data_IF_922233767865
#
_entry.id   IF_922233767865
#
_cell.length_a   1.000
_cell.length_b   1.000
_cell.length_c   1.000
_cell.angle_alpha   90.00
_cell.angle_beta   90.00
_cell.angle_gamma   90.00
#
_symmetry.space_group_name_H-M   'P 1'
#
loop_
_entity.id
_entity.type
_entity.pdbx_description
1 polymer ?
#
# COMPACT_ATOMS: atom_id res chain seq x y z
N UNK A 1 -1.83 -30.39 -64.90
CA UNK A 1 -3.22 -29.37 -65.54
C UNK A 1 -3.61 -28.57 -64.48
N UNK A 2 -3.66 -26.97 -64.66
CA UNK A 2 -3.49 -25.98 -65.14
C UNK A 2 -3.65 -24.50 -64.83
N UNK A 3 -2.41 -24.16 -64.83
CA UNK A 3 -2.32 -22.79 -63.94
C UNK A 3 -3.84 -21.74 -64.60
N UNK A 4 -4.13 -21.03 -63.79
CA UNK A 4 -4.75 -19.43 -64.28
C UNK A 4 -4.28 -18.52 -62.80
N UNK A 5 -3.32 -17.33 -63.61
CA UNK A 5 -3.23 -15.86 -62.88
C UNK A 5 -4.07 -15.16 -63.13
N UNK A 6 -4.40 -14.46 -61.99
CA UNK A 6 -5.78 -12.92 -62.58
C UNK A 6 -4.75 -12.10 -61.25
N UNK A 7 -4.57 -10.99 -61.84
CA UNK A 7 -3.66 -9.87 -62.22
C UNK A 7 -3.85 -9.02 -61.06
N UNK A 8 -3.16 -7.80 -60.44
CA UNK A 8 -2.52 -6.88 -59.56
C UNK A 8 -3.94 -5.89 -60.21
N UNK A 9 -4.20 -5.21 -59.44
CA UNK A 9 -5.25 -3.51 -59.52
C UNK A 9 -4.74 -2.86 -58.14
N UNK A 10 -4.21 -1.65 -58.45
CA UNK A 10 -3.98 -0.75 -57.53
C UNK A 10 -4.25 0.30 -57.77
N UNK A 11 -5.42 0.64 -56.53
CA UNK A 11 -5.94 1.63 -56.63
C UNK A 11 -5.75 2.48 -55.26
N UNK A 12 -4.71 3.84 -55.68
CA UNK A 12 -4.38 4.78 -54.82
C UNK A 12 -5.40 5.55 -54.48
N UNK A 13 -5.46 5.41 -52.92
CA UNK A 13 -6.46 6.70 -52.55
C UNK A 13 -6.55 7.13 -51.03
N UNK A 14 -5.23 8.44 -51.72
CA UNK A 14 -4.98 9.16 -50.34
C UNK A 14 -6.51 10.14 -49.97
N UNK A 15 -6.55 9.80 -48.74
CA UNK A 15 -7.90 10.77 -47.92
C UNK A 15 -6.41 12.16 -47.21
N UNK A 16 -7.46 13.23 -47.46
CA UNK A 16 -6.69 14.17 -47.00
C UNK A 16 -6.34 14.04 -45.20
N UNK A 17 -5.63 14.74 -44.81
CA UNK A 17 -5.05 14.79 -43.14
C UNK A 17 -5.89 15.59 -42.76
N UNK A 18 -6.77 16.13 -42.05
CA UNK A 18 -7.56 17.51 -41.41
C UNK A 18 -6.56 18.37 -40.78
N UNK A 19 -5.79 19.35 -41.27
CA UNK A 19 -5.65 20.09 -40.37
C UNK A 19 -6.11 20.89 -39.66
N UNK A 20 -6.83 21.04 -38.58
CA UNK A 20 -7.96 21.72 -37.80
C UNK A 20 -8.01 21.44 -36.51
N UNK A 21 -7.01 21.81 -35.40
CA UNK A 21 -6.97 21.39 -34.26
C UNK A 21 -6.04 22.93 -33.87
N UNK A 22 -5.32 23.27 -34.29
CA UNK A 22 -4.30 24.51 -33.86
C UNK A 22 -4.32 25.93 -34.58
N UNK A 23 -5.75 26.39 -34.92
CA UNK A 23 -5.53 27.69 -35.53
C UNK A 23 -7.40 28.38 -34.57
N UNK A 24 -7.50 28.12 -33.40
CA UNK A 24 -8.51 28.46 -32.43
C UNK A 24 -8.23 29.65 -31.38
N UNK A 25 -6.66 29.97 -31.01
CA UNK A 25 -6.31 31.01 -30.08
C UNK A 25 -5.50 32.26 -30.60
N UNK A 26 -5.38 32.24 -31.86
CA UNK A 26 -4.79 33.66 -32.05
C UNK A 26 -5.93 34.31 -33.20
N UNK A 27 -7.01 35.05 -32.55
CA UNK A 27 -7.94 36.01 -33.14
C UNK A 27 -9.20 36.39 -32.47
N UNK A 28 -8.65 37.64 -31.76
CA UNK A 28 -9.79 38.48 -31.43
C UNK A 28 -9.11 39.67 -30.74
N UNK A 29 -8.61 40.74 -31.69
CA UNK A 29 -8.12 42.04 -31.28
C UNK A 29 -8.54 42.95 -32.46
N UNK A 30 -9.41 43.62 -32.49
CA UNK A 30 -9.23 45.46 -32.92
C UNK A 30 -10.56 44.87 -33.71
N UNK A 31 -11.80 46.38 -33.81
CA UNK A 31 -12.09 47.61 -34.45
C UNK A 31 -12.78 48.73 -33.28
N UNK A 32 -11.80 49.44 -33.34
CA UNK A 32 -12.38 50.51 -32.31
C UNK A 32 -13.29 51.46 -33.14
N UNK A 33 -13.90 52.29 -32.42
CA UNK A 33 -14.45 53.74 -32.45
C UNK A 33 -14.31 54.67 -31.64
N UNK A 34 -13.55 55.59 -32.35
CA UNK A 34 -13.44 56.68 -31.80
C UNK A 34 -14.54 57.58 -30.97
N UNK A 35 -14.11 58.60 -29.86
CA UNK A 35 -14.90 59.20 -28.93
C UNK A 35 -14.42 59.97 -28.00
N UNK A 36 -14.17 61.25 -28.22
CA UNK A 36 -13.18 61.93 -27.35
C UNK A 36 -14.40 62.63 -26.35
N UNK A 37 -13.93 62.25 -24.89
CA UNK A 37 -14.39 63.42 -24.19
C UNK A 37 -13.08 63.08 -22.75
N UNK A 38 -12.57 64.21 -22.64
CA UNK A 38 -11.30 64.31 -21.68
C UNK A 38 -11.89 64.61 -20.23
N UNK A 39 -11.10 63.48 -19.43
CA UNK A 39 -11.14 64.01 -17.61
C UNK A 39 -9.81 63.49 -17.56
N UNK A 40 -9.09 63.96 -16.69
CA UNK A 40 -7.76 63.99 -16.06
C UNK A 40 -8.32 62.67 -15.15
N UNK A 41 -7.44 61.38 -15.66
CA UNK A 41 -7.23 60.67 -14.39
C UNK A 41 -5.94 59.84 -14.27
N UNK A 42 -5.37 60.43 -12.78
CA UNK A 42 -4.09 59.94 -12.08
C UNK A 42 -4.09 58.62 -12.46
N UNK A 43 -2.40 58.36 -13.09
CA UNK A 43 -2.22 56.48 -12.70
C UNK A 43 -2.22 56.22 -11.70
N UNK A 44 -3.78 55.36 -11.65
CA UNK A 44 -3.99 54.39 -10.12
C UNK A 44 -3.68 53.14 -10.90
N UNK A 45 -2.23 53.53 -10.54
CA UNK A 45 -1.34 51.47 -10.51
C UNK A 45 -2.45 50.54 -10.34
N UNK A 46 -2.23 50.04 -12.00
CA UNK A 46 -2.92 49.24 -11.69
C UNK A 46 -2.32 47.77 -10.82
N UNK A 47 -2.83 47.67 -10.10
CA UNK A 47 -3.02 46.64 -8.78
C UNK A 47 -3.42 45.21 -9.79
N UNK A 48 -2.31 44.23 -9.73
CA UNK A 48 -2.59 42.98 -9.80
C UNK A 48 -3.24 42.79 -9.01
N UNK A 49 -3.98 42.29 -9.70
CA UNK A 49 -4.98 41.00 -9.24
C UNK A 49 -4.24 40.74 -8.49
N UNK A 50 -3.80 40.48 -6.79
CA UNK A 50 -2.99 39.32 -6.25
C UNK A 50 -4.07 38.22 -6.26
N UNK A 51 -3.25 37.39 -7.25
CA UNK A 51 -3.91 35.49 -7.10
C UNK A 51 -4.49 35.97 -6.00
N UNK A 52 -5.50 35.69 -5.65
CA UNK A 52 -6.36 35.34 -4.19
C UNK A 52 -5.14 34.16 -3.59
N UNK A 53 -4.63 34.04 -2.89
CA UNK A 53 -3.72 32.98 -2.27
C UNK A 53 -5.08 31.79 -1.90
N UNK A 54 -5.01 31.03 -2.86
CA UNK A 54 -6.16 29.89 -2.77
C UNK A 54 -4.97 29.66 -1.15
N UNK A 55 -5.92 29.28 -0.37
CA UNK A 55 -5.03 28.77 0.97
C UNK A 55 -4.90 28.07 1.17
N UNK A 56 -4.54 26.66 0.47
CA UNK A 56 -3.99 25.11 0.52
C UNK A 56 -3.30 25.53 2.07
N UNK A 57 -3.57 26.08 2.78
CA UNK A 57 -3.01 26.06 4.30
C UNK A 57 -2.86 24.49 4.94
N UNK A 58 -4.48 23.84 5.01
CA UNK A 58 -4.60 22.79 5.40
C UNK A 58 -3.38 21.35 4.71
N UNK A 59 -3.30 21.51 3.29
CA UNK A 59 -2.39 20.54 2.63
C UNK A 59 -1.60 20.48 3.17
N UNK A 60 -1.01 21.82 2.85
CA UNK A 60 0.83 22.19 3.32
C UNK A 60 1.03 21.95 4.94
N UNK A 61 0.15 21.91 5.50
CA UNK A 61 1.04 21.75 6.93
C UNK A 61 1.04 20.30 7.10
N UNK A 62 0.10 19.20 6.28
CA UNK A 62 -0.04 18.22 6.44
C UNK A 62 1.67 17.58 6.12
N UNK A 63 2.25 17.96 5.31
CA UNK A 63 3.72 18.00 4.77
C UNK A 63 4.42 17.75 5.87
N UNK A 64 4.41 18.47 7.13
CA UNK A 64 5.34 18.67 7.85
C UNK A 64 5.13 17.62 9.13
N UNK A 65 3.73 16.77 8.87
CA UNK A 65 3.45 16.10 10.15
C UNK A 65 4.84 14.52 9.99
N UNK A 66 5.15 14.36 10.90
CA UNK A 66 6.01 13.68 10.92
C UNK A 66 5.79 12.13 12.03
N UNK A 67 6.41 10.86 11.67
CA UNK A 67 6.43 10.07 12.53
C UNK A 67 7.62 9.41 13.24
N UNK A 68 8.23 9.05 14.42
CA UNK A 68 9.32 8.83 15.09
C UNK A 68 9.79 7.15 14.67
N UNK A 69 11.00 7.85 14.28
CA UNK A 69 11.75 6.21 13.51
C UNK A 69 11.88 5.57 14.82
N UNK A 70 12.70 6.25 15.87
CA UNK A 70 13.49 4.84 16.82
C UNK A 70 12.12 4.31 17.58
N UNK A 71 12.57 3.25 18.11
CA UNK A 71 11.02 2.72 19.33
C UNK A 71 11.15 1.02 18.86
N UNK A 72 10.59 0.49 19.90
CA UNK A 72 10.48 -1.20 20.28
C UNK A 72 9.87 -1.55 19.11
N UNK A 73 8.96 -0.92 18.17
CA UNK A 73 8.40 -1.34 17.27
C UNK A 73 8.74 -0.48 15.83
N UNK A 74 8.65 -1.26 14.58
CA UNK A 74 8.47 -0.27 13.23
C UNK A 74 7.20 0.65 13.49
N UNK A 75 7.87 1.90 12.99
CA UNK A 75 6.25 2.81 12.82
C UNK A 75 5.69 2.16 11.16
N UNK A 76 4.30 2.38 11.19
CA UNK A 76 3.54 2.11 9.75
C UNK A 76 2.58 0.59 10.02
N UNK A 77 3.13 0.12 10.83
CA UNK A 77 2.15 -1.24 11.22
C UNK A 77 1.01 -1.00 12.33
N UNK A 78 0.85 0.02 13.22
CA UNK A 78 -0.18 0.26 14.42
C UNK A 78 -0.46 1.88 14.40
N UNK A 79 0.52 2.48 13.53
CA UNK A 79 0.64 4.10 13.49
C UNK A 79 -0.93 4.40 12.34
N UNK A 80 -1.61 5.25 12.53
CA UNK A 80 -2.47 6.03 12.09
C UNK A 80 -2.25 5.45 10.35
N UNK A 81 -3.46 5.17 9.64
CA UNK A 81 -2.91 4.81 8.07
C UNK A 81 -3.14 5.93 7.53
N UNK A 82 -2.14 6.58 6.78
CA UNK A 82 -2.51 7.78 5.83
C UNK A 82 -3.14 7.36 4.11
N UNK A 83 -3.13 8.59 3.82
CA UNK A 83 -4.34 8.53 2.23
C UNK A 83 -2.77 7.48 1.29
N UNK A 84 -1.98 7.55 1.42
CA UNK A 84 -1.19 6.60 0.43
C UNK A 84 -0.67 5.51 0.95
N UNK A 85 -0.43 4.94 0.19
CA UNK A 85 0.53 3.31 0.69
C UNK A 85 1.35 2.93 -0.87
N UNK A 86 2.57 2.62 -0.72
CA UNK A 86 3.09 1.45 -1.57
C UNK A 86 3.94 0.33 -0.69
N UNK A 87 4.17 -0.80 -1.50
CA UNK A 87 4.72 -1.85 -1.46
C UNK A 87 5.70 -2.12 -2.25
N UNK A 88 6.74 -2.41 -1.86
CA UNK A 88 7.64 -2.77 -3.14
C UNK A 88 8.91 -4.12 -2.19
N UNK A 89 8.79 -4.97 -3.09
CA UNK A 89 9.62 -6.46 -2.55
C UNK A 89 10.81 -6.30 -3.75
N UNK A 90 11.77 -6.88 -2.90
CA UNK A 90 13.54 -6.41 -3.40
C UNK A 90 13.97 -8.03 -3.08
N UNK A 91 14.39 -8.78 -4.66
CA UNK A 91 15.96 -9.42 -4.10
C UNK A 91 17.08 -8.87 -3.78
N UNK A 92 17.81 -9.42 -3.06
CA UNK A 92 19.01 -8.75 -1.83
C UNK A 92 20.21 -9.43 -3.12
N UNK A 93 20.97 -8.21 -3.83
CA UNK A 93 22.04 -8.81 -4.48
C UNK A 93 23.22 -8.65 -3.68
N UNK A 94 23.32 -8.31 -2.12
CA UNK A 94 24.50 -9.14 -1.08
C UNK A 94 25.10 -9.73 -1.52
N UNK A 95 26.55 -10.64 -1.85
CA UNK A 95 27.69 -11.45 -1.88
C UNK A 95 27.73 -12.12 -0.71
N UNK A 96 27.82 -11.54 0.53
CA UNK A 96 28.02 -12.11 1.78
C UNK A 96 27.48 -11.41 3.12
N UNK A 97 27.59 -11.92 3.98
CA UNK A 97 26.94 -11.45 5.27
C UNK A 97 27.61 -9.85 5.54
N UNK A 98 28.47 -9.25 5.14
CA UNK A 98 29.25 -7.76 5.42
C UNK A 98 28.40 -7.22 4.36
N UNK A 99 28.43 -7.37 2.90
CA UNK A 99 27.73 -6.75 2.02
C UNK A 99 26.16 -6.24 2.76
N UNK A 100 25.47 -7.54 3.30
CA UNK A 100 24.43 -7.87 4.07
C UNK A 100 24.37 -6.98 5.33
N UNK A 101 25.23 -6.72 6.03
CA UNK A 101 24.81 -5.55 6.94
C UNK A 101 25.32 -4.03 6.29
N UNK A 102 25.86 -3.76 5.24
CA UNK A 102 26.31 -2.46 4.83
C UNK A 102 25.37 -2.24 4.00
N UNK A 103 24.16 -3.40 3.43
CA UNK A 103 22.97 -2.72 3.18
C UNK A 103 21.71 -2.28 4.19
N UNK A 104 21.59 -3.08 5.28
CA UNK A 104 20.93 -2.65 6.65
C UNK A 104 21.42 -1.65 6.95
N UNK A 105 22.34 -1.09 7.00
CA UNK A 105 23.23 0.11 7.63
C UNK A 105 22.50 1.59 6.61
N UNK A 106 22.52 1.20 5.52
CA UNK A 106 22.55 2.08 4.72
C UNK A 106 21.14 2.44 4.59
N UNK A 107 20.19 1.06 4.49
CA UNK A 107 18.82 1.22 4.65
C UNK A 107 17.97 1.71 5.77
N UNK A 108 18.75 1.68 7.02
CA UNK A 108 18.64 2.51 8.22
C UNK A 108 18.77 3.96 8.02
N UNK A 109 19.86 4.63 7.75
CA UNK A 109 20.26 5.90 7.52
C UNK A 109 19.17 6.64 6.36
N UNK A 110 19.18 6.29 5.17
CA UNK A 110 17.97 6.27 4.38
C UNK A 110 16.79 6.23 4.97
N UNK A 111 16.28 5.14 5.67
CA UNK A 111 14.81 5.37 6.64
C UNK A 111 15.08 6.72 7.19
N UNK A 112 15.48 6.65 8.12
CA UNK A 112 15.83 7.61 9.15
C UNK A 112 15.35 9.01 8.50
N UNK A 113 16.39 9.28 8.20
CA UNK A 113 16.21 10.96 6.82
C UNK A 113 15.28 11.09 6.19
N UNK A 114 14.60 10.17 5.55
CA UNK A 114 13.35 10.07 4.64
C UNK A 114 12.46 10.58 5.33
N UNK A 115 12.24 9.81 6.73
CA UNK A 115 10.65 9.64 7.46
C UNK A 115 11.02 11.56 8.20
N UNK A 116 12.40 11.87 8.83
CA UNK A 116 12.79 13.07 9.53
C UNK A 116 12.08 13.94 8.42
N UNK A 117 12.67 13.83 7.09
CA UNK A 117 12.98 14.80 6.34
C UNK A 117 14.26 15.79 6.88
N UNK A 118 14.47 16.76 5.83
CA UNK A 118 15.59 17.80 5.57
C UNK A 118 16.08 18.23 4.12
N UNK A 119 17.17 18.99 4.38
CA UNK A 119 17.83 19.29 3.02
C UNK A 119 19.04 18.46 2.59
N UNK A 120 18.91 17.56 1.44
CA UNK A 120 19.82 16.59 1.11
C UNK A 120 21.03 17.32 0.91
N UNK A 121 22.29 16.82 0.54
CA UNK A 121 23.45 17.34 0.69
C UNK A 121 23.77 17.84 -0.56
N UNK A 122 24.45 18.99 -0.88
CA UNK A 122 24.43 19.60 -2.28
C UNK A 122 26.09 19.03 -2.55
N UNK A 123 26.18 18.53 -3.69
CA UNK A 123 27.35 17.90 -4.60
C UNK A 123 27.63 19.08 -5.68
N UNK A 124 29.09 18.70 -5.91
CA UNK A 124 29.36 19.77 -7.80
C UNK A 124 28.65 18.69 -8.02
N UNK A 125 28.18 19.72 -9.29
CA UNK A 125 27.20 20.02 -10.67
C UNK A 125 28.14 18.74 -11.09
N UNK A 126 29.04 18.36 -11.65
CA UNK A 126 29.92 16.96 -12.32
C UNK A 126 29.20 16.06 -11.90
N UNK A 127 28.40 15.96 -10.27
CA UNK A 127 28.27 14.41 -10.07
C UNK A 127 26.77 14.35 -9.65
N UNK A 128 26.37 13.38 -10.25
CA UNK A 128 24.41 13.25 -10.32
C UNK A 128 24.47 14.19 -8.85
N UNK A 129 22.90 14.30 -8.19
CA UNK A 129 22.34 14.64 -7.73
C UNK A 129 22.55 14.05 -6.21
N UNK A 130 22.79 14.31 -5.16
CA UNK A 130 22.23 13.22 -3.81
C UNK A 130 20.46 13.36 -3.71
N UNK A 131 19.62 13.98 -4.25
CA UNK A 131 18.49 13.54 -4.20
C UNK A 131 17.68 13.51 -5.74
N UNK A 132 16.92 13.09 -5.93
CA UNK A 132 15.37 13.45 -7.39
C UNK A 132 15.06 14.51 -7.48
N UNK A 133 15.28 15.49 -6.78
CA UNK A 133 14.09 16.52 -6.40
C UNK A 133 12.36 16.59 -6.55
N UNK A 134 12.40 15.19 -6.87
CA UNK A 134 10.47 15.55 -7.32
C UNK A 134 10.07 16.25 -5.66
N UNK A 135 10.55 15.85 -4.73
CA UNK A 135 9.80 17.01 -3.71
C UNK A 135 10.00 18.19 -3.46
N UNK A 136 10.96 18.63 -4.12
CA UNK A 136 11.58 20.04 -4.23
C UNK A 136 13.23 19.95 -3.61
N UNK A 137 13.65 20.67 -2.97
CA UNK A 137 14.86 21.11 -2.64
C UNK A 137 15.24 21.07 -1.00
N UNK A 138 13.57 20.93 -0.48
CA UNK A 138 14.06 20.29 0.42
C UNK A 138 12.88 19.06 0.99
N UNK A 139 13.65 17.81 1.42
CA UNK A 139 12.80 16.94 1.77
C UNK A 139 11.45 16.78 2.77
N UNK A 140 10.02 16.77 2.66
CA UNK A 140 9.47 16.91 4.00
C UNK A 140 8.74 15.44 4.31
N UNK A 141 8.73 15.59 5.81
CA UNK A 141 8.64 13.99 6.33
C UNK A 141 6.90 13.34 5.48
N UNK A 142 5.92 14.41 5.34
CA UNK A 142 5.03 14.00 4.34
C UNK A 142 4.14 12.95 5.43
N UNK A 143 4.39 12.76 6.62
CA UNK A 143 3.87 11.48 8.00
C UNK A 143 4.22 10.50 7.51
N UNK A 144 5.38 10.43 6.72
CA UNK A 144 6.06 9.30 5.72
C UNK A 144 6.47 7.76 6.97
N UNK A 145 6.24 6.73 6.79
CA UNK A 145 6.37 5.57 7.59
C UNK A 145 7.08 4.66 6.78
N UNK A 146 8.56 3.96 7.17
CA UNK A 146 8.70 3.40 6.24
C UNK A 146 9.45 2.07 6.82
N UNK A 147 8.89 0.87 6.64
CA UNK A 147 8.31 -0.55 7.36
C UNK A 147 9.07 -1.90 6.63
N UNK A 148 9.95 -2.47 7.12
CA UNK A 148 10.89 -3.25 6.68
C UNK A 148 10.15 -4.72 7.25
N UNK A 149 10.20 -5.52 5.92
CA UNK A 149 9.95 -7.52 6.44
C UNK A 149 10.95 -7.81 5.52
N UNK A 150 11.46 -9.16 5.91
CA UNK A 150 11.98 -10.19 5.52
C UNK A 150 10.95 -11.59 4.99
N UNK A 151 11.39 -11.83 3.42
CA UNK A 151 10.68 -12.69 3.21
C UNK A 151 11.71 -14.24 2.96
N UNK A 152 11.09 -15.04 3.28
CA UNK A 152 11.57 -16.68 3.40
C UNK A 152 12.48 -17.15 2.77
N UNK A 153 12.72 -16.85 1.18
CA UNK A 153 14.13 -16.64 0.81
C UNK A 153 15.37 -16.12 1.21
N UNK A 154 15.17 -15.11 2.18
CA UNK A 154 16.76 -14.66 2.53
C UNK A 154 17.29 -15.49 3.92
N UNK A 155 16.63 -16.18 4.44
CA UNK A 155 16.68 -17.45 5.09
C UNK A 155 17.15 -18.77 4.41
N UNK A 156 18.13 -18.54 3.19
CA UNK A 156 18.94 -19.44 2.61
C UNK A 156 20.20 -19.79 3.06
N UNK A 157 20.92 -20.39 2.33
CA UNK A 157 22.45 -20.68 2.92
C UNK A 157 23.12 -19.63 2.36
N UNK A 158 23.33 -18.19 1.71
CA UNK A 158 23.61 -17.42 1.19
C UNK A 158 24.56 -16.58 2.09
N UNK A 159 23.70 -16.40 3.81
CA UNK A 159 24.41 -15.97 4.39
C UNK A 159 24.56 -16.19 6.25
N UNK A 160 23.80 -17.69 6.58
CA UNK A 160 24.50 -18.70 7.19
C UNK A 160 22.89 -17.90 8.08
N UNK A 161 21.56 -17.28 7.96
CA UNK A 161 20.60 -17.14 8.26
C UNK A 161 19.41 -17.80 8.69
N UNK A 162 19.72 -19.13 7.78
CA UNK A 162 18.55 -20.36 8.00
C UNK A 162 18.61 -20.74 9.59
N UNK A 163 19.05 -21.19 9.97
CA UNK A 163 18.46 -21.36 11.53
C UNK A 163 17.99 -20.76 12.31
N UNK A 164 18.14 -19.08 11.66
CA UNK A 164 16.99 -18.30 12.65
C UNK A 164 16.04 -17.68 11.84
N UNK A 165 15.34 -18.49 10.58
CA UNK A 165 14.44 -18.37 10.23
C UNK A 165 13.09 -18.38 11.54
N UNK A 166 12.19 -17.53 11.39
CA UNK A 166 11.12 -17.29 12.21
C UNK A 166 9.87 -18.91 12.08
N UNK A 167 10.16 -19.11 12.70
CA UNK A 167 9.28 -20.75 12.66
C UNK A 167 7.73 -20.74 11.84
N UNK A 168 7.16 -19.35 11.81
CA UNK A 168 6.18 -20.03 10.80
C UNK A 168 6.14 -18.64 9.33
N UNK A 169 7.35 -18.07 9.08
CA UNK A 169 7.71 -17.63 8.01
C UNK A 169 7.64 -18.78 7.15
N UNK A 170 7.01 -18.64 6.02
CA UNK A 170 6.56 -19.90 4.62
C UNK A 170 6.77 -19.02 3.78
N UNK A 171 7.15 -19.60 2.58
CA UNK A 171 6.41 -19.34 0.91
C UNK A 171 5.37 -18.97 1.14
N UNK A 172 4.43 -17.90 0.18
CA UNK A 172 3.18 -17.75 0.41
C UNK A 172 2.65 -18.96 -0.23
N UNK A 173 1.46 -19.67 0.36
CA UNK A 173 0.36 -20.36 0.17
C UNK A 173 -0.32 -20.26 -0.82
N UNK A 174 -0.68 -21.37 -1.47
CA UNK A 174 -1.72 -20.71 -2.90
C UNK A 174 -2.84 -21.49 -2.46
N UNK A 175 -4.16 -20.43 -2.29
CA UNK A 175 -5.94 -21.02 -1.97
C UNK A 175 -6.47 -21.27 -3.39
N UNK A 176 -7.55 -22.12 -2.88
CA UNK A 176 -8.61 -22.84 -3.88
C UNK A 176 -8.43 -21.09 -4.95
N UNK A 177 -9.25 -20.26 -4.59
CA UNK A 177 -9.64 -19.07 -5.42
C UNK A 177 -8.16 -18.39 -6.17
N UNK A 178 -6.93 -18.69 -5.60
CA UNK A 178 -5.72 -17.72 -6.28
C UNK A 178 -5.72 -18.03 -7.79
N UNK A 179 -5.04 -16.62 -8.29
CA UNK A 179 -4.25 -16.58 -9.83
C UNK A 179 -2.85 -16.25 -9.82
N UNK A 180 -2.36 -16.58 -8.61
CA UNK A 180 -0.48 -15.97 -8.20
C UNK A 180 0.16 -15.94 -9.57
N UNK A 181 0.57 -14.99 -9.92
CA UNK A 181 1.69 -14.12 -11.27
C UNK A 181 2.66 -14.36 -10.13
N UNK A 182 3.55 -14.48 -10.66
CA UNK A 182 5.18 -15.17 -10.51
C UNK A 182 5.86 -14.30 -10.18
N UNK A 183 5.95 -13.11 -11.23
CA UNK A 183 6.21 -11.96 -11.34
C UNK A 183 6.14 -10.95 -9.99
N UNK A 184 4.99 -10.76 -9.08
CA UNK A 184 4.39 -9.99 -8.69
C UNK A 184 3.93 -10.84 -6.98
N UNK A 185 5.14 -11.86 -7.03
CA UNK A 185 4.81 -12.59 -5.56
C UNK A 185 6.30 -12.75 -4.80
N UNK A 186 6.46 -12.68 -4.10
CA UNK A 186 7.37 -13.06 -2.77
C UNK A 186 8.67 -12.24 -2.65
N UNK A 187 9.39 -12.24 -2.22
CA UNK A 187 11.10 -11.68 -2.63
C UNK A 187 11.63 -11.54 -1.26
N UNK A 188 13.15 -11.33 -1.40
CA UNK A 188 14.01 -11.45 -0.08
C UNK A 188 13.65 -10.29 1.16
N UNK A 189 13.21 -9.18 0.77
CA UNK A 189 12.84 -8.00 1.65
C UNK A 189 11.67 -7.35 0.76
N UNK A 190 10.81 -7.10 1.78
CA UNK A 190 9.95 -5.82 1.25
C UNK A 190 10.02 -4.88 2.37
N UNK A 191 9.33 -3.77 1.72
CA UNK A 191 9.60 -2.53 1.85
C UNK A 191 8.28 -1.83 2.11
N UNK A 192 7.37 -1.18 2.87
CA UNK A 192 6.10 -0.66 2.88
C UNK A 192 6.20 0.60 3.51
N UNK A 193 5.72 1.48 2.36
CA UNK A 193 5.65 3.07 2.35
C UNK A 193 4.49 3.57 2.60
N UNK A 194 3.98 4.24 3.66
CA UNK A 194 3.06 5.15 4.23
C UNK A 194 3.20 6.57 4.38
N UNK A 195 2.73 7.38 3.75
CA UNK A 195 2.39 8.65 3.42
C UNK A 195 1.14 9.44 2.62
N UNK A 196 1.20 11.35 4.01
CA UNK A 196 0.02 11.37 2.93
C UNK A 196 -0.47 11.85 1.90
N UNK A 197 0.54 11.91 1.10
CA UNK A 197 0.82 11.68 -0.79
C UNK A 197 1.74 10.67 -1.56
N UNK A 198 0.92 10.54 -2.46
CA UNK A 198 1.82 9.21 -3.19
C UNK A 198 3.11 9.39 -3.83
N UNK A 199 3.29 11.07 -3.85
CA UNK A 199 5.03 11.47 -4.21
C UNK A 199 5.71 10.80 -3.77
N UNK A 200 5.29 11.55 -2.08
CA UNK A 200 6.30 10.75 -0.63
C UNK A 200 6.58 9.53 -1.19
N UNK A 201 5.93 8.72 -1.35
CA UNK A 201 6.33 7.38 -1.48
C UNK A 201 7.32 6.90 -2.40
N UNK A 202 6.90 7.43 -4.00
CA UNK A 202 7.61 7.48 -4.97
C UNK A 202 9.15 7.87 -4.62
N UNK A 203 8.99 8.89 -4.03
CA UNK A 203 10.75 9.88 -3.52
C UNK A 203 11.37 8.77 -2.66
N UNK A 204 10.76 7.87 -1.70
CA UNK A 204 11.40 7.36 -0.38
C UNK A 204 11.66 5.99 -1.26
N UNK A 205 11.25 5.61 -2.40
CA UNK A 205 11.62 4.35 -2.92
C UNK A 205 12.58 4.51 -3.84
N UNK A 206 12.54 5.63 -4.51
CA UNK A 206 13.75 6.00 -5.55
C UNK A 206 15.04 6.92 -4.83
N UNK A 207 14.74 6.93 -3.74
CA UNK A 207 16.02 7.18 -2.87
C UNK A 207 16.31 6.14 -2.64
N UNK A 208 16.15 4.80 -1.77
CA UNK A 208 16.67 3.66 -1.65
C UNK A 208 17.26 2.87 -2.73
N UNK A 209 16.30 2.83 -3.77
CA UNK A 209 16.74 2.34 -4.78
C UNK A 209 18.39 2.94 -5.39
N UNK A 210 18.17 4.11 -5.65
CA UNK A 210 19.48 5.06 -5.69
C UNK A 210 20.69 4.72 -5.49
N UNK A 211 20.40 4.79 -3.59
CA UNK A 211 21.50 4.70 -2.67
C UNK A 211 22.08 3.40 -2.87
N UNK A 212 21.42 2.18 -2.88
CA UNK A 212 22.15 0.80 -2.89
C UNK A 212 21.19 -0.05 -4.28
N UNK A 213 21.82 -0.19 -5.47
CA UNK A 213 21.83 -0.25 -6.95
C UNK A 213 23.04 -1.24 -6.70
N UNK A 214 23.65 -1.56 -6.00
CA UNK A 214 24.27 -2.91 -6.14
C UNK A 214 24.02 -3.95 -4.92
N UNK A 215 22.70 -3.56 -4.20
CA UNK A 215 22.35 -4.47 -3.26
C UNK A 215 20.89 -5.39 -3.01
N UNK A 216 20.20 -3.95 -3.80
CA UNK A 216 19.06 -4.29 -3.68
C UNK A 216 18.23 -4.04 -5.30
N UNK A 217 17.64 -5.03 -6.01
CA UNK A 217 17.17 -4.94 -7.11
C UNK A 217 15.44 -4.72 -6.48
N UNK A 218 14.60 -4.20 -7.52
CA UNK A 218 12.90 -4.48 -7.19
C UNK A 218 12.95 -5.80 -8.05
N UNK A 219 12.31 -6.12 -7.44
CA UNK A 219 10.99 -7.17 -8.10
C UNK A 219 9.79 -6.93 -8.64
N UNK A 220 8.96 -6.64 -7.51
CA UNK A 220 7.41 -5.78 -7.66
C UNK A 220 7.17 -4.83 -7.03
N UNK A 221 5.95 -4.24 -7.40
CA UNK A 221 6.17 -2.93 -6.27
C UNK A 221 4.45 -2.84 -6.91
N UNK A 222 3.55 -1.87 -5.72
CA UNK A 222 2.11 -2.31 -5.44
C UNK A 222 1.50 -0.93 -4.91
N UNK A 223 1.47 0.06 -5.64
CA UNK A 223 0.93 1.68 -4.82
C UNK A 223 -0.90 1.01 -5.06
N UNK A 224 -1.49 2.09 -4.00
CA UNK A 224 -2.79 2.22 -3.28
C UNK A 224 -3.15 3.49 -2.70
N UNK A 225 -4.33 3.82 -2.62
CA UNK A 225 -4.70 4.57 -2.10
C UNK A 225 -5.99 4.50 -1.18
N UNK A 226 -6.33 5.09 -0.04
CA UNK A 226 -7.34 5.73 1.04
C UNK A 226 -8.23 6.54 0.60
N UNK A 227 -9.75 6.45 -0.31
CA UNK A 227 -10.34 7.13 -0.35
C UNK A 227 -10.50 8.28 1.08
N UNK A 228 -10.38 9.55 0.66
CA UNK A 228 -10.71 10.66 1.53
C UNK A 228 -12.52 10.55 1.27
N UNK A 229 -13.29 10.59 2.44
CA UNK A 229 -14.42 10.72 2.31
C UNK A 229 -14.96 11.38 3.72
N UNK A 230 -15.65 12.42 3.54
CA UNK A 230 -16.34 13.38 4.48
C UNK A 230 -16.74 12.13 5.26
N UNK A 231 -16.74 12.44 6.56
CA UNK A 231 -17.93 11.85 7.32
C UNK A 231 -19.20 12.40 7.14
N UNK A 232 -20.39 11.13 7.53
CA UNK A 232 -22.10 11.93 7.10
C UNK A 232 -22.37 12.56 8.79
N UNK A 233 -21.35 12.11 10.05
CA UNK A 233 -21.60 13.67 10.96
C UNK A 233 -20.34 13.40 11.56
N UNK A 234 -19.91 14.48 12.05
CA UNK A 234 -18.62 15.07 12.74
C UNK A 234 -18.54 14.11 13.89
N UNK A 235 -18.84 13.32 14.18
CA UNK A 235 -18.75 12.66 15.87
C UNK A 235 -18.96 11.18 14.93
N UNK A 236 -18.75 10.67 13.99
CA UNK A 236 -18.89 9.49 13.26
C UNK A 236 -17.81 8.91 13.31
N UNK A 237 -16.90 7.69 13.83
CA UNK A 237 -15.95 7.40 12.97
C UNK A 237 -16.17 6.03 12.39
N UNK A 238 -16.08 6.50 11.16
CA UNK A 238 -16.51 6.31 9.69
C UNK A 238 -14.97 5.42 8.99
N UNK A 239 -14.96 4.10 8.67
CA UNK A 239 -13.92 3.81 7.75
C UNK A 239 -13.78 3.91 6.44
N UNK A 240 -12.92 3.96 5.70
CA UNK A 240 -13.00 4.15 4.58
C UNK A 240 -13.32 3.07 3.37
N UNK A 241 -13.97 3.72 2.32
CA UNK A 241 -14.42 2.49 1.70
C UNK A 241 -13.87 1.55 0.63
N UNK A 242 -13.80 0.32 0.19
CA UNK A 242 -12.91 -0.31 -0.88
C UNK A 242 -13.86 -0.02 -2.42
N UNK A 243 -13.07 -0.32 -3.12
CA UNK A 243 -13.85 -0.60 -4.35
C UNK A 243 -14.55 -1.17 -4.51
N UNK A 244 -15.36 -2.06 -4.37
CA UNK A 244 -16.50 -2.68 -4.27
C UNK A 244 -17.69 -1.60 -3.56
N UNK A 245 -17.43 -0.55 -2.55
CA UNK A 245 -17.91 0.61 -2.49
C UNK A 245 -18.33 0.06 -0.56
N UNK A 246 -17.71 -1.13 0.12
CA UNK A 246 -18.30 -1.75 1.48
C UNK A 246 -17.18 -0.70 1.91
N UNK A 247 -17.40 -0.87 3.52
CA UNK A 247 -16.33 -0.19 4.57
C UNK A 247 -15.73 -1.46 4.32
N UNK A 248 -14.03 -0.63 4.94
CA UNK A 248 -13.23 -1.73 4.95
C UNK A 248 -12.27 -1.38 5.91
N UNK A 249 -12.94 -1.52 7.36
CA UNK A 249 -12.12 -1.30 8.88
C UNK A 249 -12.90 -1.16 10.21
N UNK A 250 -14.30 -2.04 9.42
CA UNK A 250 -15.34 -1.83 10.67
C UNK A 250 -15.08 -2.79 11.52
N UNK A 251 -14.44 -4.03 11.45
CA UNK A 251 -14.26 -5.02 12.40
C UNK A 251 -12.62 -4.78 12.93
N UNK A 252 -11.57 -3.75 12.21
CA UNK A 252 -10.47 -3.50 12.46
C UNK A 252 -10.44 -3.60 14.14
N UNK A 253 -9.16 -4.25 14.62
CA UNK A 253 -8.47 -4.06 15.93
C UNK A 253 -8.45 -2.31 16.05
N UNK A 254 -9.17 -1.99 17.35
CA UNK A 254 -8.06 -1.07 17.83
C UNK A 254 -6.46 -0.65 17.67
N UNK A 255 -5.76 -0.25 16.95
CA UNK A 255 -4.48 0.21 16.92
C UNK A 255 -3.61 0.76 18.28
N UNK A 256 -4.75 1.41 19.01
CA UNK A 256 -4.41 2.39 19.98
C UNK A 256 -3.95 1.62 21.20
N UNK A 257 -5.03 0.13 21.08
CA UNK A 257 -5.15 -0.16 22.23
C UNK A 257 -3.51 -1.16 22.64
N UNK A 258 -2.67 -0.80 23.23
CA UNK A 258 -1.34 -1.67 23.25
C UNK A 258 -1.47 -3.10 24.11
N UNK A 259 -2.76 -3.36 25.02
CA UNK A 259 -2.62 -4.73 25.81
C UNK A 259 -2.94 -5.59 24.50
N UNK A 260 -4.22 -5.27 23.29
CA UNK A 260 -4.45 -5.96 22.26
C UNK A 260 -3.41 -6.21 21.27
N UNK A 261 -2.33 -5.10 20.80
CA UNK A 261 -2.01 -5.76 20.08
C UNK A 261 -0.27 -6.17 20.50
N UNK A 262 -0.35 -5.86 21.87
CA UNK A 262 0.53 -6.86 22.26
C UNK A 262 -0.51 -8.89 22.27
N UNK A 263 -1.26 -8.84 22.23
CA UNK A 263 -1.49 -10.54 22.06
C UNK A 263 -1.54 -10.51 20.46
N UNK A 264 -1.75 -9.97 19.33
CA UNK A 264 -2.31 -9.78 18.31
C UNK A 264 -1.36 -9.68 17.12
N UNK A 265 -0.80 -8.48 17.74
CA UNK A 265 0.28 -8.66 16.75
C UNK A 265 1.73 -8.74 16.79
N UNK A 266 2.14 -8.24 18.32
CA UNK A 266 3.53 -8.17 18.37
C UNK A 266 4.15 -9.71 18.85
N UNK A 267 4.81 -9.83 18.32
CA UNK A 267 5.83 -11.76 18.30
C UNK A 267 6.34 -11.04 20.02
N UNK A 268 6.22 -12.08 20.75
CA UNK A 268 6.61 -12.10 22.43
C UNK A 268 7.20 -13.36 22.80
N UNK A 269 7.60 -13.50 23.88
CA UNK A 269 8.03 -14.84 24.74
C UNK A 269 7.15 -15.92 24.37
N UNK A 270 5.14 -15.87 24.48
CA UNK A 270 4.56 -16.76 24.36
C UNK A 270 4.55 -17.72 22.85
N UNK A 271 5.51 -17.02 22.05
CA UNK A 271 5.51 -17.16 19.97
C UNK A 271 6.56 -18.62 19.75
N UNK A 272 7.41 -18.35 21.00
CA UNK A 272 8.51 -19.45 21.04
C UNK A 272 9.21 -18.99 19.70
N UNK A 273 9.71 -17.98 18.70
CA UNK A 273 10.13 -17.55 17.83
C UNK A 273 11.65 -17.45 18.28
N UNK A 274 12.86 -17.57 17.47
CA UNK A 274 14.28 -16.60 17.61
C UNK A 274 14.32 -15.48 18.53
N UNK A 275 14.81 -15.28 19.29
CA UNK A 275 15.07 -14.30 20.50
C UNK A 275 15.16 -13.00 19.38
N UNK A 276 15.60 -12.84 18.54
CA UNK A 276 16.01 -11.40 17.54
C UNK A 276 14.45 -11.04 16.84
N UNK A 277 13.53 -11.59 16.95
CA UNK A 277 12.49 -11.81 16.01
C UNK A 277 11.13 -11.09 17.03
N UNK A 278 11.66 -11.09 18.41
CA UNK A 278 10.76 -10.37 19.54
C UNK A 278 10.62 -8.72 19.47
N UNK A 279 9.14 -8.51 18.93
CA UNK A 279 8.51 -7.10 18.65
C UNK A 279 8.63 -6.69 17.39
N UNK A 280 8.86 -8.09 16.51
CA UNK A 280 8.82 -8.01 15.33
C UNK A 280 6.91 -8.54 14.91
N UNK A 281 6.71 -9.09 13.53
CA UNK A 281 5.02 -8.63 13.41
C UNK A 281 5.14 -9.81 12.33
N UNK A 282 4.65 -10.85 11.57
CA UNK A 282 4.35 -11.50 10.58
C UNK A 282 3.36 -10.72 10.24
N UNK A 283 3.88 -10.36 8.83
CA UNK A 283 3.27 -9.52 7.67
C UNK A 283 3.00 -10.67 6.34
N UNK A 284 0.97 -10.49 6.05
CA UNK A 284 0.75 -11.13 4.99
C UNK A 284 0.29 -10.30 4.32
N UNK A 285 1.13 -9.88 2.56
CA UNK A 285 0.87 -9.25 1.64
C UNK A 285 -0.16 -9.82 0.69
N UNK A 286 -1.47 -9.20 0.27
CA UNK A 286 -2.37 -10.14 -0.89
C UNK A 286 -2.45 -8.84 -1.85
N UNK A 287 -2.45 -8.55 -3.41
CA UNK A 287 -2.52 -8.52 -4.30
C UNK A 287 -3.96 -8.83 -4.82
N UNK A 288 -5.18 -8.39 -4.51
CA UNK A 288 -6.76 -8.60 -5.07
C UNK A 288 -7.00 -7.96 -5.46
N UNK A 289 -7.11 -8.59 -6.93
CA UNK A 289 -8.05 -7.78 -8.21
C UNK A 289 -9.83 -7.90 -8.24
N UNK A 290 -10.17 -7.03 -8.36
CA UNK A 290 -11.58 -6.90 -8.59
C UNK A 290 -12.24 -6.92 -9.24
N UNK A 291 -12.97 -7.89 -10.05
CA UNK A 291 -13.77 -7.52 -11.16
C UNK A 291 -15.27 -6.66 -11.00
N UNK A 292 -15.08 -5.62 -10.79
CA UNK A 292 -15.86 -4.49 -10.52
C UNK A 292 -17.23 -4.51 -11.31
N UNK A 293 -16.85 -4.50 -12.97
CA UNK A 293 -17.88 -4.86 -14.38
C UNK A 293 -18.72 -5.74 -14.06
N UNK A 294 -18.57 -6.60 -13.04
CA UNK A 294 -19.54 -7.91 -12.39
C UNK A 294 -20.02 -7.58 -11.30
N UNK A 295 -19.53 -7.12 -10.59
CA UNK A 295 -19.77 -6.60 -9.23
C UNK A 295 -20.65 -5.65 -8.90
N UNK A 296 -20.68 -4.37 -10.26
CA UNK A 296 -21.40 -3.23 -10.21
C UNK A 296 -22.73 -3.47 -11.15
N UNK A 297 -23.07 -5.03 -11.43
CA UNK A 297 -24.57 -5.63 -12.16
C UNK A 297 -25.00 -6.28 -11.19
N UNK A 298 -24.42 -6.44 -9.96
CA UNK A 298 -24.83 -7.49 -9.22
C UNK A 298 -25.96 -6.80 -8.63
N UNK A 299 -27.30 -7.22 -8.05
CA UNK A 299 -28.17 -6.73 -7.00
C UNK A 299 -28.10 -6.11 -5.89
N UNK A 300 -27.69 -5.12 -5.16
CA UNK A 300 -27.63 -4.33 -4.10
C UNK A 300 -28.14 -5.30 -2.74
N UNK A 301 -29.29 -6.00 -3.16
CA UNK A 301 -29.47 -6.91 -1.86
C UNK A 301 -28.48 -7.91 -1.70
N UNK A 302 -27.96 -8.56 -3.28
CA UNK A 302 -27.06 -9.80 -2.98
C UNK A 302 -25.60 -9.38 -2.68
N UNK A 303 -25.01 -7.83 -2.92
CA UNK A 303 -24.29 -7.12 -2.72
C UNK A 303 -23.93 -7.48 -1.14
N UNK A 304 -24.85 -6.86 -0.32
CA UNK A 304 -25.10 -6.88 0.81
C UNK A 304 -25.04 -8.33 2.10
N UNK A 305 -25.65 -9.06 1.25
CA UNK A 305 -25.99 -10.79 1.85
C UNK A 305 -24.44 -11.50 1.19
N UNK A 306 -23.76 -10.58 0.50
CA UNK A 306 -22.12 -11.61 0.01
C UNK A 306 -21.41 -10.93 1.37
N UNK A 307 -21.32 -9.62 1.42
CA UNK A 307 -20.78 -9.31 2.37
C UNK A 307 -21.01 -9.10 3.76
N UNK A 308 -22.60 -9.41 4.13
CA UNK A 308 -23.13 -9.33 5.40
C UNK A 308 -23.25 -7.98 6.64
N UNK A 309 -23.37 -6.77 5.60
CA UNK A 309 -23.68 -5.61 6.46
C UNK A 309 -24.30 -4.66 5.12
N UNK A 310 -24.75 -3.75 5.63
CA UNK A 310 -25.54 -2.61 4.74
C UNK A 310 -23.91 -1.96 4.13
N UNK A 311 -24.43 -1.76 2.87
CA UNK A 311 -23.50 -1.04 1.89
C UNK A 311 -23.35 0.67 2.23
N UNK A 312 -24.41 1.35 2.84
CA UNK A 312 -24.39 2.86 3.07
C UNK A 312 -24.21 3.15 4.46
N UNK A 313 -24.60 2.33 5.10
CA UNK A 313 -23.74 2.52 6.46
C UNK A 313 -23.02 1.79 6.88
N UNK A 314 -22.52 0.60 6.64
CA UNK A 314 -21.74 -0.23 7.02
C UNK A 314 -21.72 -1.36 8.53
N UNK A 315 -23.26 -0.99 8.41
CA UNK A 315 -23.80 -1.80 9.84
C UNK A 315 -24.24 -3.21 9.69
N UNK A 316 -24.25 -3.78 10.17
CA UNK A 316 -24.82 -5.58 9.99
C UNK A 316 -26.11 -5.36 10.36
N UNK A 317 -26.37 -6.36 10.00
CA UNK A 317 -28.43 -6.30 9.81
C UNK A 317 -28.97 -6.40 10.90
N UNK A 318 -28.19 -6.44 12.32
CA UNK A 318 -28.76 -6.79 13.18
C UNK A 318 -28.39 -5.16 13.98
N UNK A 319 -27.48 -4.44 13.61
CA UNK A 319 -26.99 -3.57 14.39
C UNK A 319 -27.48 -2.00 13.62
N UNK A 320 -27.11 -1.01 13.61
CA UNK A 320 -27.20 0.54 13.08
C UNK A 320 -26.41 1.02 12.55
N UNK A 321 -25.22 1.04 12.92
CA UNK A 321 -24.11 1.88 12.89
C UNK A 321 -22.83 0.80 12.63
N UNK A 322 -21.66 1.26 11.66
CA UNK A 322 -20.64 0.41 11.33
C UNK A 322 -19.82 -0.33 12.54
N UNK A 323 -19.97 0.53 13.80
CA UNK A 323 -19.17 -0.10 14.98
C UNK A 323 -20.01 -1.60 15.91
N UNK A 324 -21.22 -1.44 14.96
CA UNK A 324 -22.15 -2.56 16.14
C UNK A 324 -21.81 -4.04 15.42
N UNK A 325 -21.37 -4.57 16.61
CA UNK A 325 -20.54 -6.16 16.73
C UNK A 325 -22.11 -7.06 16.06
N UNK A 326 -21.94 -7.40 15.01
CA UNK A 326 -23.42 -8.16 14.91
C UNK A 326 -23.00 -10.02 15.93
N UNK A 327 -24.32 -10.39 16.27
CA UNK A 327 -24.96 -11.07 17.43
C UNK A 327 -25.33 -12.55 16.65
N UNK A 328 -24.41 -13.52 16.52
CA UNK A 328 -24.20 -15.01 15.74
C UNK A 328 -24.87 -16.10 16.34
N UNK A 329 -24.87 -15.61 17.94
CA UNK A 329 -25.62 -16.80 18.47
C UNK A 329 -27.01 -16.36 18.82
N UNK A 330 -27.39 -15.32 18.24
CA UNK A 330 -28.85 -15.35 18.07
C UNK A 330 -29.83 -15.31 16.65
N UNK A 331 -28.91 -15.87 15.75
CA UNK A 331 -28.89 -16.03 14.23
C UNK A 331 -28.12 -17.52 13.70
N UNK A 332 -27.87 -18.27 14.61
CA UNK A 332 -27.72 -20.45 14.42
C UNK A 332 -27.81 -20.51 13.08
N UNK A 333 -29.04 -19.90 12.50
CA UNK A 333 -29.94 -20.74 11.45
C UNK A 333 -29.35 -19.69 10.34
N UNK A 334 -28.43 -18.39 10.12
CA UNK A 334 -28.40 -17.49 9.26
C UNK A 334 -29.39 -16.94 8.33
N UNK A 335 -30.64 -16.78 9.33
CA UNK A 335 -31.79 -15.93 8.45
C UNK A 335 -31.49 -14.38 8.25
N UNK A 336 -30.81 -13.80 9.49
CA UNK A 336 -30.52 -12.08 9.80
C UNK A 336 -29.14 -12.31 8.21
N UNK A 337 -28.19 -12.57 8.85
CA UNK A 337 -26.83 -12.68 8.51
C UNK A 337 -26.61 -13.94 7.93
N UNK A 338 -26.14 -14.58 6.36
CA UNK A 338 -26.00 -15.75 5.31
C UNK A 338 -24.61 -16.51 6.28
N UNK A 339 -24.74 -17.26 6.20
CA UNK A 339 -23.96 -18.51 7.13
C UNK A 339 -22.81 -18.24 6.47
N UNK A 340 -22.46 -17.57 5.46
CA UNK A 340 -21.46 -17.95 3.97
C UNK A 340 -21.24 -16.85 3.50
N UNK A 341 -21.76 -15.37 4.23
CA UNK A 341 -21.48 -13.89 4.14
C UNK A 341 -20.04 -13.85 4.89
N UNK A 342 -19.38 -12.94 4.19
CA UNK A 342 -17.98 -12.81 4.14
C UNK A 342 -17.62 -12.50 5.65
N UNK A 343 -18.55 -11.43 6.46
CA UNK A 343 -17.53 -11.29 7.70
C UNK A 343 -17.79 -12.25 9.03
N UNK A 344 -19.08 -12.89 8.67
CA UNK A 344 -19.43 -14.27 9.27
C UNK A 344 -17.96 -15.27 8.96
N UNK A 345 -17.56 -15.59 8.44
CA UNK A 345 -16.92 -16.34 7.73
C UNK A 345 -15.25 -16.15 8.20
N UNK A 346 -15.09 -14.78 8.28
CA UNK A 346 -14.04 -14.68 8.66
C UNK A 346 -13.54 -14.26 10.16
N UNK A 347 -15.09 -13.62 10.69
CA UNK A 347 -14.85 -13.97 12.33
C UNK A 347 -16.50 -14.02 12.49
N UNK A 348 -16.46 -15.29 13.24
CA UNK A 348 -17.89 -16.14 13.54
C UNK A 348 -18.10 -15.59 15.08
N UNK A 349 -17.11 -14.62 15.79
CA UNK A 349 -17.65 -14.39 17.16
C UNK A 349 -17.98 -15.63 17.98
N UNK A 350 -16.94 -16.76 18.05
CA UNK A 350 -17.15 -17.81 18.78
C UNK A 350 -16.04 -17.13 19.98
N UNK A 351 -15.84 -18.18 20.74
CA UNK A 351 -14.94 -18.09 22.13
C UNK A 351 -13.54 -18.36 21.56
N UNK A 352 -13.57 -18.57 20.57
CA UNK A 352 -12.19 -18.66 20.14
C UNK A 352 -11.43 -17.23 19.12
N UNK A 353 -12.97 -16.44 18.59
CA UNK A 353 -12.00 -15.70 17.69
C UNK A 353 -11.38 -14.90 17.98
N UNK A 354 -11.04 -14.23 18.93
CA UNK A 354 -10.00 -13.77 19.43
C UNK A 354 -8.63 -13.86 18.94
N UNK A 355 -8.21 -14.66 19.01
CA UNK A 355 -6.62 -15.75 18.43
C UNK A 355 -6.42 -15.51 17.37
N UNK A 356 -8.05 -15.18 16.45
CA UNK A 356 -7.48 -14.95 14.87
C UNK A 356 -7.58 -13.43 14.24
N UNK A 357 -7.92 -12.81 15.47
CA UNK A 357 -7.70 -11.44 14.59
C UNK A 357 -6.37 -10.86 14.08
N UNK A 358 -6.63 -10.32 12.89
CA UNK A 358 -5.59 -9.77 12.70
C UNK A 358 -6.01 -8.10 12.20
N UNK A 359 -4.48 -7.16 12.16
CA UNK A 359 -4.50 -5.92 12.17
C UNK A 359 -4.53 -5.82 10.85
N UNK A 360 -5.55 -5.23 10.29
CA UNK A 360 -5.46 -4.93 8.27
C UNK A 360 -5.36 -3.20 8.31
N UNK A 361 -4.46 -3.03 6.84
CA UNK A 361 -3.88 -1.99 6.81
C UNK A 361 -4.29 -2.24 4.77
N UNK A 362 -5.19 -2.32 4.57
CA UNK A 362 -5.29 -2.42 3.11
C UNK A 362 -5.40 -0.61 2.33
N UNK A 363 -4.96 -0.76 1.29
CA UNK A 363 -5.12 0.74 0.38
C UNK A 363 -5.92 -0.19 -0.96
N UNK A 364 -6.62 0.78 -1.66
CA UNK A 364 -7.15 0.69 -2.81
C UNK A 364 -6.68 0.69 -4.39
N UNK A 365 -6.45 -0.05 -5.09
CA UNK A 365 -5.19 0.31 -6.04
C UNK A 365 -6.18 0.14 -7.80
N UNK A 366 -5.19 1.29 -8.15
CA UNK A 366 -6.28 1.25 -10.21
C UNK A 366 -4.56 1.15 -10.82
N UNK A 367 -4.43 -0.23 -11.87
CA UNK A 367 -3.28 0.31 -12.39
C UNK A 367 -3.69 0.45 -14.09
N UNK A 368 -5.00 0.72 -14.18
CA UNK A 368 -5.45 1.12 -15.58
C UNK A 368 -6.11 0.05 -15.83
N UNK A 369 -5.91 -0.82 -17.43
CA UNK A 369 -7.09 -1.09 -18.44
C UNK A 369 -6.10 -2.63 -18.40
N UNK A 370 -6.79 -3.55 -18.21
CA UNK A 370 -6.51 -4.66 -18.48
C UNK A 370 -6.19 -5.54 -20.13
N UNK A 371 -5.51 -6.07 -20.75
CA UNK A 371 -5.68 -6.46 -22.17
C UNK A 371 -6.83 -7.03 -22.97
N UNK A 372 -7.50 -7.57 -21.50
CA UNK A 372 -9.26 -7.98 -22.28
C UNK A 372 -9.99 -6.66 -21.92
N UNK A 373 -9.44 -5.18 -21.73
CA UNK A 373 -10.58 -4.43 -21.39
C UNK A 373 -11.26 -3.87 -20.45
N UNK A 374 -10.87 -4.63 -19.57
CA UNK A 374 -11.49 -4.35 -18.29
C UNK A 374 -10.75 -3.27 -17.10
N UNK A 375 -11.12 -2.88 -16.33
CA UNK A 375 -10.32 -1.85 -15.62
C UNK A 375 -9.52 -3.52 -14.63
N UNK A 376 -7.98 -2.64 -14.16
CA UNK A 376 -7.29 -3.29 -13.00
C UNK A 376 -7.23 -3.11 -12.17
N UNK A 377 -8.29 -3.35 -11.46
CA UNK A 377 -7.94 -2.29 -9.66
C UNK A 377 -8.47 -3.59 -8.58
N UNK A 378 -8.25 -3.20 -7.98
CA UNK A 378 -8.81 -4.23 -6.56
C UNK A 378 -7.94 -3.41 -5.39
N UNK A 379 -7.33 -4.40 -4.27
CA UNK A 379 -7.04 -4.46 -3.00
C UNK A 379 -5.68 -4.56 -2.36
N UNK A 380 -4.96 -3.59 -2.59
CA UNK A 380 -3.32 -4.01 -1.65
C UNK A 380 -3.87 -4.39 -0.18
N UNK A 381 -4.39 -5.59 -0.05
CA UNK A 381 -4.50 -6.28 0.94
C UNK A 381 -3.33 -6.35 1.84
N UNK A 382 -3.15 -6.00 3.50
CA UNK A 382 -1.85 -5.84 4.44
C UNK A 382 -2.72 -5.76 5.46
N UNK A 383 -1.92 -7.22 5.92
CA UNK A 383 -2.34 -7.57 7.56
C UNK A 383 -0.89 -7.91 8.64
N UNK A 384 -1.16 -7.36 9.75
CA UNK A 384 -0.28 -7.92 10.73
C UNK A 384 -0.58 -8.69 11.88
N UNK A 385 0.03 -9.61 12.04
CA UNK A 385 -0.19 -10.78 13.31
C UNK A 385 0.93 -11.33 13.85
N UNK A 386 0.59 -11.45 15.24
CA UNK A 386 2.04 -11.99 16.22
C UNK A 386 2.23 -14.33 15.35
N UNK A 387 1.19 -14.63 14.83
CA UNK A 387 1.41 -15.41 14.43
C UNK A 387 0.45 -15.60 12.78
N UNK A 388 1.00 -16.19 12.06
CA UNK A 388 0.55 -16.63 10.95
C UNK A 388 -0.24 -17.37 10.57
N UNK A 389 -0.11 -18.54 10.92
CA UNK A 389 -0.86 -19.72 10.48
C UNK A 389 -2.65 -19.39 11.78
N UNK A 390 -2.49 -19.15 12.62
CA UNK A 390 -3.49 -18.54 13.57
C UNK A 390 -4.62 -17.05 12.95
N UNK A 391 -3.50 -16.68 12.61
CA UNK A 391 -4.37 -15.44 12.19
C UNK A 391 -4.31 -15.33 10.70
N UNK A 392 -3.85 -14.94 9.70
CA UNK A 392 -4.05 -15.04 8.39
C UNK A 392 -4.45 -16.19 7.69
N UNK A 393 -3.75 -17.09 7.36
CA UNK A 393 -3.74 -18.25 7.11
C UNK A 393 -5.40 -19.25 7.32
N UNK A 394 -5.61 -19.21 8.69
CA UNK A 394 -6.88 -19.10 9.39
C UNK A 394 -7.95 -18.91 8.24
N UNK A 395 -7.97 -16.96 9.05
CA UNK A 395 -9.01 -16.39 8.13
C UNK A 395 -9.26 -16.78 7.01
N UNK A 396 -7.94 -16.93 5.63
CA UNK A 396 -8.03 -17.25 4.72
C UNK A 396 -8.87 -18.94 4.16
N UNK A 397 -8.60 -19.86 5.19
CA UNK A 397 -8.94 -20.72 4.82
C UNK A 397 -10.41 -20.64 5.29
N UNK A 398 -10.82 -20.52 6.11
CA UNK A 398 -12.48 -19.77 6.64
C UNK A 398 -13.36 -19.50 4.85
N UNK A 399 -12.51 -18.63 4.22
CA UNK A 399 -12.91 -17.98 3.28
C UNK A 399 -12.97 -18.40 1.86
N UNK A 400 -12.29 -19.66 1.95
CA UNK A 400 -12.59 -20.41 0.89
C UNK A 400 -14.19 -21.10 0.59
N UNK A 401 -14.37 -20.49 -0.72
CA UNK A 401 -15.77 -20.85 -1.44
C UNK A 401 -17.19 -20.31 -1.03
N UNK A 402 -16.33 -18.62 -0.21
CA UNK A 402 -17.07 -17.68 0.19
C UNK A 402 -18.25 -17.25 -1.50
N UNK A 403 -19.05 -16.77 -1.26
CA UNK A 403 -19.34 -16.13 -2.54
C UNK A 403 -19.06 -14.96 -2.81
N UNK A 404 -18.07 -13.99 -2.40
CA UNK A 404 -17.31 -13.00 -2.89
C UNK A 404 -16.20 -13.24 -3.91
N UNK A 405 -15.91 -14.37 -3.57
CA UNK A 405 -14.48 -15.04 -4.58
C UNK A 405 -15.00 -14.86 -6.18
N UNK A 406 -16.44 -14.75 -6.39
CA UNK A 406 -16.79 -14.78 -8.22
C UNK A 406 -16.28 -13.42 -8.69
N UNK A 407 -15.92 -12.07 -7.39
CA UNK A 407 -16.02 -10.86 -7.63
C UNK A 407 -14.50 -10.25 -7.57
N UNK A 408 -13.64 -11.26 -7.20
CA UNK A 408 -12.09 -11.09 -6.65
C UNK A 408 -11.45 -12.32 -6.93
N UNK A 409 -10.16 -11.74 -7.31
CA UNK A 409 -8.57 -13.14 -7.53
C UNK A 409 -7.40 -12.56 -6.91
N UNK A 410 -6.93 -13.09 -5.84
CA UNK A 410 -5.81 -12.74 -5.59
C UNK A 410 -4.42 -12.96 -6.59
N UNK A 411 -4.11 -12.43 -7.21
CA UNK A 411 -2.86 -12.32 -8.12
C UNK A 411 -1.54 -12.18 -7.76
N UNK A 412 -1.25 -11.76 -6.37
CA UNK A 412 0.03 -11.54 -5.93
C UNK A 412 0.50 -11.34 -4.43
N UNK A 413 1.82 -10.84 -3.96
CA UNK A 413 1.60 -10.79 -2.30
C UNK A 413 2.97 -12.30 -2.13
N UNK A 414 3.07 -11.83 -1.01
CA UNK A 414 3.57 -12.78 -0.20
C UNK A 414 3.61 -12.63 1.57
N UNK A 415 4.01 -13.73 1.98
CA UNK A 415 4.76 -13.86 3.65
C UNK A 415 6.02 -13.30 3.69
N UNK A 416 5.90 -12.43 4.78
CA UNK A 416 7.14 -11.69 5.63
C UNK A 416 6.95 -11.42 6.87
N UNK A 417 8.17 -10.86 7.13
CA UNK A 417 8.27 -11.07 8.86
C UNK A 417 8.74 -9.28 8.65
N UNK A 418 8.13 -8.28 9.43
CA UNK A 418 8.56 -7.09 9.82
C UNK A 418 9.62 -7.39 11.07
N UNK A 419 10.68 -6.91 10.82
CA UNK A 419 11.78 -6.68 12.10
C UNK A 419 11.18 -6.17 12.80
N UNK A 420 11.54 -6.13 14.59
CA UNK A 420 11.32 -5.03 15.31
C UNK A 420 11.78 -3.95 14.85
N UNK A 421 11.80 -3.17 15.77
CA UNK A 421 11.70 -1.20 15.60
C UNK A 421 13.32 -0.93 15.60
N UNK A 422 14.41 0.00 15.32
CA UNK A 422 15.77 0.29 15.20
C UNK A 422 15.17 0.97 16.66
N UNK A 423 16.12 1.27 17.61
CA UNK A 423 15.86 1.45 18.97
C UNK A 423 16.59 2.99 19.32
N UNK A 424 17.87 2.85 18.59
CA UNK A 424 18.64 4.41 19.17
C UNK A 424 19.32 4.74 17.66
N UNK A 425 20.02 5.69 17.75
CA UNK A 425 20.89 6.13 16.42
C UNK A 425 22.75 4.51 16.71
N UNK A 426 22.72 4.16 17.73
CA UNK A 426 23.51 3.12 17.24
C UNK A 426 23.05 1.99 16.61
N UNK A 427 21.98 1.65 16.72
CA UNK A 427 21.54 0.46 15.93
C UNK A 427 20.83 0.87 14.55
N UNK A 428 20.57 -0.55 13.88
CA UNK A 428 19.64 -0.70 12.96
C UNK A 428 19.29 -2.33 12.75
N UNK A 429 18.34 -1.64 10.91
CA UNK A 429 17.49 -2.72 10.63
C UNK A 429 18.40 -4.37 10.95
N UNK A 430 17.64 -5.37 11.12
CA UNK A 430 18.28 -6.48 11.24
C UNK A 430 19.53 -6.97 11.95
N UNK A 431 19.93 -5.87 13.05
CA UNK A 431 21.14 -6.09 13.41
C UNK A 431 21.08 -6.89 14.73
N UNK A 432 20.21 -7.53 15.74
CA UNK A 432 20.02 -8.63 16.45
C UNK A 432 20.06 -10.05 15.66
N UNK A 433 19.75 -10.25 14.32
CA UNK A 433 19.28 -11.39 13.71
C UNK A 433 20.78 -11.57 12.83
N UNK A 434 21.45 -10.48 12.74
CA UNK A 434 23.08 -10.53 12.26
C UNK A 434 23.80 -11.22 13.49
N UNK A 435 23.60 -9.94 14.81
CA UNK A 435 24.57 -10.49 15.70
C UNK A 435 24.04 -11.93 15.82
N UNK A 436 22.95 -12.51 16.11
CA UNK A 436 22.48 -13.72 16.49
C UNK A 436 22.67 -15.21 15.88
N UNK A 437 22.87 -14.69 14.66
CA UNK A 437 23.94 -15.21 13.47
C UNK A 437 25.33 -15.93 13.39
N UNK A 438 26.40 -15.50 14.24
CA UNK A 438 27.24 -15.23 15.00
C UNK A 438 28.39 -14.57 13.87
N UNK A 439 29.71 -14.60 14.15
CA UNK A 439 30.81 -14.10 13.81
C UNK A 439 31.23 -15.47 12.31
N UNK A 440 30.99 -14.96 11.32
CA UNK A 440 31.16 -15.85 9.65
C UNK A 440 32.50 -16.30 10.02
N UNK A 441 33.27 -17.52 10.38
CA UNK A 441 34.22 -18.05 10.19
C UNK A 441 34.43 -18.08 8.95
N UNK A 442 35.20 -17.23 8.08
CA UNK A 442 35.77 -16.97 6.75
C UNK A 442 36.08 -18.71 6.39
N UNK A 443 35.32 -19.36 5.58
CA UNK A 443 35.76 -20.37 4.73
C UNK A 443 36.53 -20.04 4.05
N UNK A 444 38.02 -20.65 4.05
CA UNK A 444 38.86 -20.88 3.61
C UNK A 444 38.51 -21.20 2.35
#
# INVERSE_FOLDING_TARGET
MTRKFFKTNKMTTEEPVSASRRALLLGAGAAGVAGTVGSVLTPQVAQAVSSENVTNAPESEKLHESQPFHGKHQPGIVTPRPAAGLVASFDVLARDRSELERMFRLLTERAEFLMKGGTPPELDAKFPPADSGILGPVVTPDNLTVTVALGSSLFDDRFGLKPLKPKLLQRMTSFPNDALQKDICHGDLVIQFCSNTPDTNIHALRDIMKNMPDLLMVRWKQEGTVPVQPPHSPKAKESARNFLGFRDGSANPDSSDDALMNRIVWVGEKNAEPDWATNGSYMAVRIIRNFVERWDRTPLQEQEAIFGRRKDSGAPFDGKTEADVPNYAKDADGKITPLDSHIRLANPRDANAEQHLILRRPFNYSNGVSKSGQLDMGLLFIAYQADLEKGFITVQNRLNGEPLEEYLKPIGGGYFFALPGVQDHKDYYARALLEASGPQNARR
#
